data_IF_256488899330
#
_entry.id   IF_256488899330
#
_cell.length_a   1.000
_cell.length_b   1.000
_cell.length_c   1.000
_cell.angle_alpha   90.00
_cell.angle_beta   90.00
_cell.angle_gamma   90.00
#
_symmetry.space_group_name_H-M   'P 1'
#
loop_
_entity.id
_entity.type
_entity.pdbx_description
1 polymer ?
#
# COMPACT_ATOMS: atom_id res chain seq x y z
N UNK A 1 -17.14 -4.80 4.81
CA UNK A 1 -16.75 -4.05 5.70
C UNK A 1 -15.31 -4.06 5.15
N UNK A 2 -14.84 -3.01 4.30
CA UNK A 2 -13.77 -3.29 3.53
C UNK A 2 -12.51 -2.33 4.55
N UNK A 3 -11.37 -2.99 4.91
CA UNK A 3 -10.15 -2.95 5.68
C UNK A 3 -9.75 -1.80 4.61
N UNK A 4 -9.22 -1.03 5.09
CA UNK A 4 -8.16 0.04 4.43
C UNK A 4 -6.93 -0.28 5.01
N UNK A 5 -5.82 -0.68 4.01
CA UNK A 5 -4.57 -1.15 4.43
C UNK A 5 -3.63 0.22 4.75
N UNK A 6 -3.68 0.66 5.74
CA UNK A 6 -3.13 2.29 6.24
C UNK A 6 -1.43 1.76 5.81
N UNK A 7 -0.96 3.01 5.47
CA UNK A 7 0.27 3.48 5.22
C UNK A 7 0.87 3.37 6.39
N UNK A 8 1.91 2.79 6.31
CA UNK A 8 2.61 3.44 8.27
C UNK A 8 3.18 4.28 8.02
N UNK A 9 2.87 5.29 8.66
CA UNK A 9 3.30 6.59 8.83
C UNK A 9 4.49 6.71 9.86
N UNK A 10 4.81 7.95 9.89
CA UNK A 10 5.46 8.52 11.49
C UNK A 10 4.54 8.85 12.93
N UNK A 11 3.07 8.77 12.35
CA UNK A 11 2.39 8.78 13.48
C UNK A 11 1.94 7.37 13.94
N UNK A 12 2.05 6.83 13.20
CA UNK A 12 1.75 4.74 13.36
C UNK A 12 3.12 4.99 14.03
N UNK A 13 4.44 4.66 13.76
CA UNK A 13 5.44 4.76 14.68
C UNK A 13 5.61 5.27 16.36
N UNK A 14 5.07 6.68 16.12
CA UNK A 14 4.61 7.24 17.04
C UNK A 14 3.66 6.73 18.68
N UNK A 15 2.46 6.34 17.58
CA UNK A 15 1.79 5.49 18.31
C UNK A 15 1.68 4.16 19.04
N UNK A 16 2.82 3.52 18.07
CA UNK A 16 3.36 1.94 18.43
C UNK A 16 4.16 2.33 19.75
N UNK A 17 5.13 3.65 19.54
CA UNK A 17 6.28 3.57 20.88
C UNK A 17 5.91 3.69 21.79
N UNK A 18 4.78 4.97 22.01
CA UNK A 18 3.74 5.58 23.00
C UNK A 18 3.09 4.01 23.84
N UNK A 19 2.71 3.40 23.16
CA UNK A 19 1.95 1.89 23.55
C UNK A 19 2.76 1.09 24.38
N UNK A 20 4.33 0.75 23.50
CA UNK A 20 5.07 0.16 24.11
C UNK A 20 5.86 0.85 25.89
N UNK A 21 5.73 1.94 25.27
CA UNK A 21 5.89 3.10 26.77
C UNK A 21 5.21 2.75 28.03
N UNK A 22 3.97 2.79 27.55
CA UNK A 22 3.00 2.47 28.78
C UNK A 22 2.59 1.34 29.10
N UNK A 23 2.94 0.31 28.33
CA UNK A 23 2.73 -1.09 28.45
C UNK A 23 3.88 -2.13 29.47
N UNK A 24 4.61 -0.85 29.84
CA UNK A 24 5.54 -1.26 31.51
C UNK A 24 6.94 -0.57 30.91
N UNK A 25 7.86 -1.12 31.99
CA UNK A 25 9.23 -0.58 32.17
C UNK A 25 9.83 -1.40 31.52
N UNK A 26 11.26 -1.54 30.72
CA UNK A 26 12.27 -2.67 30.67
C UNK A 26 12.50 -3.64 32.23
N UNK A 27 11.71 -4.68 32.03
CA UNK A 27 11.83 -6.05 32.81
C UNK A 27 10.39 -6.42 33.85
N UNK A 28 9.57 -5.25 33.47
CA UNK A 28 8.34 -6.03 34.42
C UNK A 28 7.75 -6.36 33.11
N UNK A 29 6.42 -7.59 33.92
CA UNK A 29 5.68 -8.53 33.33
C UNK A 29 4.75 -7.64 32.43
N UNK A 30 4.72 -7.76 30.99
CA UNK A 30 3.99 -7.20 30.10
C UNK A 30 2.38 -7.63 30.32
N UNK A 31 1.40 -7.27 30.90
CA UNK A 31 -0.41 -7.49 31.18
C UNK A 31 -0.36 -7.82 30.35
N UNK A 32 -1.30 -9.18 29.38
CA UNK A 32 -2.58 -9.55 28.32
C UNK A 32 -2.71 -8.25 28.05
N UNK A 33 -3.33 -7.62 28.48
CA UNK A 33 -4.36 -6.64 27.72
C UNK A 33 -3.00 -5.07 27.29
N UNK A 34 -1.84 -5.11 28.05
CA UNK A 34 -1.37 -4.10 26.92
C UNK A 34 -0.63 -4.76 25.69
N UNK A 35 -0.35 -6.39 25.70
CA UNK A 35 -0.49 -6.81 24.38
C UNK A 35 -1.18 -7.26 23.43
N UNK A 36 -2.26 -6.93 23.65
CA UNK A 36 -3.82 -6.72 23.19
C UNK A 36 -3.61 -5.55 22.71
N UNK A 37 -3.92 -4.35 23.45
CA UNK A 37 -3.24 -2.66 22.98
C UNK A 37 -2.46 -2.47 21.47
N UNK A 38 -1.22 -3.36 21.73
CA UNK A 38 -0.30 -3.12 21.08
C UNK A 38 -0.85 -3.92 19.52
N UNK A 39 -1.13 -4.90 19.54
CA UNK A 39 -1.56 -5.77 18.28
C UNK A 39 -2.96 -4.88 17.95
N UNK A 40 -3.43 -3.95 18.56
CA UNK A 40 -4.78 -3.05 18.18
C UNK A 40 -4.21 -1.84 17.44
N UNK A 41 -3.20 -1.29 18.03
CA UNK A 41 -1.99 0.12 17.44
C UNK A 41 -1.62 -0.57 16.77
N UNK A 42 -0.99 -2.00 16.20
CA UNK A 42 -0.59 -2.34 14.63
C UNK A 42 -1.11 -2.14 13.75
N UNK A 43 -0.90 -1.61 12.42
CA UNK A 43 -1.75 -1.80 11.70
C UNK A 43 -1.86 -3.47 11.03
N UNK A 44 -3.18 -3.38 10.65
CA UNK A 44 -3.63 -4.79 10.33
C UNK A 44 -2.79 -6.34 9.70
N UNK A 45 -1.98 -5.69 8.81
CA UNK A 45 -0.76 -6.28 8.47
C UNK A 45 0.83 -6.61 9.18
N UNK A 46 0.56 -5.34 10.15
CA UNK A 46 1.74 -5.45 10.94
C UNK A 46 1.90 -6.81 11.96
N UNK A 47 2.81 -8.42 11.66
CA UNK A 47 2.79 -9.48 12.54
C UNK A 47 3.56 -8.86 14.18
N UNK A 48 2.87 -9.19 14.82
CA UNK A 48 4.15 -9.16 15.99
C UNK A 48 3.82 -10.68 16.68
N UNK A 49 5.25 -10.76 16.76
CA UNK A 49 6.03 -12.19 17.18
C UNK A 49 7.12 -11.90 18.56
N UNK A 50 6.30 -12.77 19.14
CA UNK A 50 7.37 -13.22 20.31
C UNK A 50 8.33 -14.11 20.03
N UNK A 51 9.48 -13.49 20.47
CA UNK A 51 11.15 -14.34 19.67
C UNK A 51 11.73 -15.05 21.00
N UNK A 52 11.42 -15.95 21.13
CA UNK A 52 11.34 -17.32 22.36
C UNK A 52 12.88 -16.75 22.22
N UNK A 53 14.05 -17.56 21.28
CA UNK A 53 15.02 -17.40 21.23
C UNK A 53 16.09 -16.14 21.73
N UNK A 54 15.51 -15.29 21.10
CA UNK A 54 16.05 -14.11 21.59
C UNK A 54 16.30 -13.80 22.82
N UNK A 55 15.07 -14.31 23.72
CA UNK A 55 14.18 -14.03 25.03
C UNK A 55 15.43 -14.49 25.68
N UNK A 56 15.40 -15.96 25.74
CA UNK A 56 16.66 -16.45 26.48
C UNK A 56 17.77 -16.07 26.68
N UNK A 57 18.25 -15.57 25.12
CA UNK A 57 19.99 -14.96 25.53
C UNK A 57 19.37 -13.82 26.55
N UNK A 58 18.51 -12.93 26.15
CA UNK A 58 18.49 -11.55 26.88
C UNK A 58 17.91 -11.35 28.10
N UNK A 59 17.89 -13.07 28.97
CA UNK A 59 16.98 -13.06 29.60
C UNK A 59 15.92 -12.03 30.00
N UNK A 60 14.88 -11.53 29.09
CA UNK A 60 13.90 -10.90 29.25
C UNK A 60 12.88 -11.53 28.10
N UNK A 61 11.86 -11.00 27.82
CA UNK A 61 10.82 -11.28 27.10
C UNK A 61 11.34 -10.04 25.94
N UNK A 62 11.18 -10.66 24.54
CA UNK A 62 11.39 -9.59 23.50
C UNK A 62 10.28 -10.12 22.76
N UNK A 63 9.29 -8.64 22.33
CA UNK A 63 8.12 -8.66 21.49
C UNK A 63 8.77 -7.80 19.68
N UNK A 64 8.70 -8.76 18.69
CA UNK A 64 8.84 -8.15 17.53
C UNK A 64 8.11 -7.85 17.02
N UNK A 65 8.01 -6.51 16.65
CA UNK A 65 7.17 -5.90 15.35
C UNK A 65 7.47 -6.09 13.83
N UNK A 66 6.83 -6.59 13.40
CA UNK A 66 6.84 -7.37 11.78
C UNK A 66 6.22 -5.66 11.20
N UNK A 67 6.12 -4.77 10.44
CA UNK A 67 5.82 -3.75 10.08
C UNK A 67 6.36 -4.36 8.52
N UNK A 68 5.48 -4.35 7.42
CA UNK A 68 5.69 -5.12 6.26
C UNK A 68 6.30 -3.76 5.66
N UNK A 69 7.22 -3.48 4.99
CA UNK A 69 8.30 -2.49 4.48
C UNK A 69 8.24 -2.64 2.75
N UNK A 70 6.75 -1.94 2.79
CA UNK A 70 7.35 -1.51 0.78
C UNK A 70 5.85 -1.14 0.15
N UNK A 71 6.38 0.08 -1.36
CA UNK A 71 4.54 0.36 -1.77
C UNK A 71 3.77 -0.40 -1.42
N UNK A 72 2.50 0.00 -0.87
CA UNK A 72 1.44 -0.99 -1.17
C UNK A 72 0.70 -0.36 -2.24
N UNK A 73 0.47 -1.02 -3.56
CA UNK A 73 -0.31 -0.94 -4.51
C UNK A 73 -1.93 -0.04 -4.14
N UNK A 74 -2.17 0.94 -3.94
CA UNK A 74 -3.26 2.05 -4.01
C UNK A 74 -4.37 0.77 -4.08
N UNK A 75 -5.96 0.78 -3.26
CA UNK A 75 -6.69 0.32 -3.16
C UNK A 75 -7.41 0.25 -4.85
N UNK A 76 -7.29 1.50 -5.24
CA UNK A 76 -7.77 1.60 -7.00
C UNK A 76 -7.61 0.13 -8.17
N UNK A 77 -6.24 -0.19 -7.74
CA UNK A 77 -5.70 -1.38 -8.01
C UNK A 77 -6.29 -3.08 -7.27
N UNK A 78 -7.18 -3.33 -6.90
CA UNK A 78 -7.89 -4.14 -6.19
C UNK A 78 -8.35 -4.93 -6.66
N UNK A 79 -8.82 -4.42 -8.20
CA UNK A 79 -10.16 -5.01 -9.02
C UNK A 79 -9.15 -5.36 -9.86
N UNK A 80 -8.08 -5.54 -10.11
CA UNK A 80 -7.47 -6.06 -11.40
C UNK A 80 -7.16 -7.40 -11.11
N UNK A 81 -7.32 -7.97 -12.38
CA UNK A 81 -6.94 -9.60 -12.57
C UNK A 81 -5.03 -9.99 -12.25
N UNK A 82 -5.17 -11.02 -11.71
CA UNK A 82 -3.68 -11.47 -11.78
C UNK A 82 -2.82 -11.10 -12.78
N UNK A 83 -3.31 -10.89 -13.95
CA UNK A 83 -2.57 -10.75 -15.39
C UNK A 83 -2.32 -9.29 -15.57
N UNK A 84 -3.68 -8.54 -15.30
CA UNK A 84 -3.63 -6.76 -14.90
C UNK A 84 -2.50 -6.43 -13.93
N UNK A 85 -2.60 -6.82 -12.87
CA UNK A 85 -1.67 -7.11 -11.78
C UNK A 85 -0.36 -6.71 -12.21
N UNK A 86 0.41 -8.46 -12.65
CA UNK A 86 1.29 -8.13 -13.41
C UNK A 86 1.98 -7.11 -14.27
N UNK A 87 1.20 -6.82 -15.00
CA UNK A 87 1.16 -5.74 -16.20
C UNK A 87 1.46 -4.51 -15.26
N UNK A 88 0.78 -3.81 -14.23
CA UNK A 88 0.82 -2.80 -13.80
C UNK A 88 2.10 -2.85 -12.98
N UNK A 89 2.47 -4.02 -11.82
CA UNK A 89 3.94 -3.79 -11.40
C UNK A 89 5.08 -4.00 -12.41
N UNK A 90 4.87 -4.18 -13.78
CA UNK A 90 5.87 -4.25 -14.85
C UNK A 90 6.05 -2.80 -15.11
N UNK A 91 5.12 -2.01 -15.15
CA UNK A 91 5.10 -0.37 -15.43
C UNK A 91 4.91 0.44 -14.34
N UNK A 92 5.12 -0.06 -13.39
CA UNK A 92 5.55 0.64 -11.74
C UNK A 92 7.38 0.52 -12.01
N UNK A 93 7.51 -0.72 -12.26
CA UNK A 93 9.24 -0.87 -12.63
C UNK A 93 9.91 0.10 -13.94
N UNK A 94 9.21 0.53 -15.03
CA UNK A 94 9.86 1.53 -15.95
C UNK A 94 9.70 0.58 -16.81
N UNK A 95 9.39 -0.69 -17.28
CA UNK A 95 9.85 -1.10 -18.38
C UNK A 95 8.32 -0.82 -19.54
N UNK A 96 8.77 -0.36 -20.80
CA UNK A 96 8.14 0.04 -21.79
C UNK A 96 7.35 -1.47 -22.36
N UNK A 97 6.27 -1.44 -23.49
CA UNK A 97 5.37 -2.27 -23.26
C UNK A 97 5.77 -3.13 -24.59
N UNK A 98 7.11 -2.87 -25.20
CA UNK A 98 7.63 -4.05 -25.74
C UNK A 98 8.40 -4.68 -25.23
N UNK A 99 9.30 -4.33 -23.93
CA UNK A 99 9.90 -5.11 -22.72
C UNK A 99 9.57 -5.70 -21.98
N UNK A 100 7.94 -5.28 -21.48
CA UNK A 100 6.69 -6.25 -21.27
C UNK A 100 6.45 -7.12 -21.71
N UNK A 101 6.11 -7.02 -22.97
CA UNK A 101 5.72 -8.50 -24.20
C UNK A 101 6.88 -9.51 -24.17
N UNK A 102 8.28 -9.14 -24.14
CA UNK A 102 9.35 -9.69 -23.64
C UNK A 102 9.18 -11.09 -23.08
N UNK A 103 9.20 -10.05 -21.56
CA UNK A 103 8.73 -10.87 -20.67
C UNK A 103 7.86 -11.15 -19.99
N UNK A 104 6.73 -11.43 -20.76
CA UNK A 104 5.46 -11.77 -20.28
C UNK A 104 5.28 -12.96 -21.82
N UNK A 105 6.24 -13.00 -23.09
CA UNK A 105 6.23 -13.87 -24.05
C UNK A 105 4.87 -13.75 -24.40
N UNK A 106 4.39 -12.59 -24.80
CA UNK A 106 3.48 -12.24 -25.36
C UNK A 106 3.61 -11.22 -26.51
N UNK A 107 2.49 -10.64 -27.79
CA UNK A 107 2.66 -9.89 -28.69
C UNK A 107 2.79 -8.40 -27.47
N UNK A 108 2.98 -7.16 -28.43
CA UNK A 108 2.91 -6.02 -27.73
C UNK A 108 1.80 -5.46 -28.00
N UNK A 109 0.65 -5.72 -28.42
CA UNK A 109 -0.38 -5.23 -29.04
C UNK A 109 -1.35 -6.26 -27.54
N UNK A 110 -0.76 -6.74 -27.43
CA UNK A 110 -1.93 -7.78 -26.48
C UNK A 110 -1.14 -6.57 -24.85
N UNK A 111 -0.25 -6.01 -24.66
CA UNK A 111 0.68 -5.55 -23.29
C UNK A 111 -0.83 -3.89 -23.61
N UNK A 112 -0.77 -3.58 -24.75
CA UNK A 112 -1.54 -2.17 -25.10
C UNK A 112 -2.83 -2.73 -24.50
N UNK A 113 -3.64 -3.57 -25.17
CA UNK A 113 -4.69 -3.81 -24.75
C UNK A 113 -4.76 -4.23 -23.17
N UNK A 114 -3.95 -4.97 -22.30
CA UNK A 114 -3.88 -5.22 -20.67
C UNK A 114 -3.80 -3.47 -20.16
N UNK A 115 -3.28 -2.80 -20.57
CA UNK A 115 -3.25 -1.09 -20.03
C UNK A 115 -4.45 -0.70 -20.11
N UNK A 116 -5.15 -0.77 -21.27
CA UNK A 116 -6.22 -0.09 -21.60
C UNK A 116 -7.00 -0.44 -20.79
N UNK A 117 -7.09 -2.06 -20.59
CA UNK A 117 -8.21 -2.45 -19.53
C UNK A 117 -8.09 -1.95 -17.96
N UNK A 118 -6.77 -2.24 -17.52
CA UNK A 118 -5.90 -1.28 -16.24
C UNK A 118 -6.69 0.19 -16.65
N UNK A 119 -6.21 0.90 -17.51
CA UNK A 119 -6.48 2.33 -16.69
C UNK A 119 -8.36 2.49 -17.37
N UNK A 120 -9.67 1.24 -17.84
CA UNK A 120 -10.48 1.76 -17.53
C UNK A 120 -10.89 1.14 -16.33
N UNK A 121 -10.62 -0.08 -15.66
CA UNK A 121 -10.79 -0.59 -14.55
C UNK A 121 -10.47 0.06 -13.30
N UNK A 122 -9.34 1.39 -13.03
CA UNK A 122 -8.99 1.74 -12.20
C UNK A 122 -9.47 2.90 -12.35
N UNK A 123 -10.23 3.74 -13.70
CA UNK A 123 -10.59 4.74 -13.93
C UNK A 123 -9.00 5.91 -13.79
N UNK A 124 -8.27 5.25 -14.12
CA UNK A 124 -6.81 6.19 -14.03
C UNK A 124 -6.20 6.86 -15.09
N UNK A 125 -6.00 8.13 -15.40
CA UNK A 125 -5.96 8.64 -16.67
C UNK A 125 -4.43 8.42 -17.19
N UNK A 126 -3.41 7.66 -16.45
CA UNK A 126 -2.72 7.66 -17.54
C UNK A 126 -1.63 6.29 -17.07
N UNK A 127 -0.51 5.53 -17.70
CA UNK A 127 0.23 4.58 -17.20
C UNK A 127 1.02 5.35 -16.17
N UNK A 128 1.30 6.65 -16.16
CA UNK A 128 2.28 6.92 -15.28
C UNK A 128 1.19 6.94 -13.98
N UNK A 129 -0.28 7.13 -13.95
CA UNK A 129 -0.98 6.99 -12.65
C UNK A 129 -0.74 5.64 -12.54
N UNK A 130 -0.77 4.82 -12.92
CA UNK A 130 -0.84 3.31 -12.98
C UNK A 130 0.25 3.01 -11.77
N UNK A 131 1.83 3.50 -12.41
CA UNK A 131 3.15 3.29 -11.57
C UNK A 131 2.92 3.90 -10.43
N UNK A 132 1.99 5.38 -10.43
CA UNK A 132 1.98 6.19 -8.83
C UNK A 132 1.41 5.18 -8.23
N UNK A 133 0.17 4.69 -8.60
CA UNK A 133 -0.87 3.49 -7.98
C UNK A 133 -0.57 2.53 -7.33
N UNK A 134 0.47 1.38 -8.62
CA UNK A 134 1.31 0.60 -7.48
C UNK A 134 2.69 0.69 -6.39
N UNK A 135 2.84 2.04 -6.53
CA UNK A 135 3.72 2.60 -5.87
C UNK A 135 3.41 2.86 -4.64
N UNK A 136 1.87 2.90 -4.24
CA UNK A 136 0.92 3.41 -3.07
C UNK A 136 0.99 4.95 -3.00
N UNK A 137 1.44 5.78 -3.96
CA UNK A 137 0.81 6.73 -4.08
C UNK A 137 0.09 7.39 -4.85
N UNK A 138 -1.01 6.77 -5.15
CA UNK A 138 -2.52 7.40 -5.75
C UNK A 138 -3.40 7.08 -4.61
N UNK A 139 -3.67 8.65 -3.93
CA UNK A 139 -4.97 8.51 -3.25
C UNK A 139 -6.16 9.28 -4.52
N UNK A 140 -7.13 8.33 -4.40
CA UNK A 140 -8.74 8.25 -5.36
C UNK A 140 -9.22 9.35 -4.29
N UNK A 141 -9.08 10.52 -4.51
CA UNK A 141 -10.28 11.48 -4.32
C UNK A 141 -11.56 10.74 -4.27
N UNK A 142 -12.09 10.59 -2.63
CA UNK A 142 -13.37 9.97 -2.57
C UNK A 142 -14.49 10.96 -2.72
N UNK A 143 -14.86 11.39 -4.26
CA UNK A 143 -15.75 12.33 -4.56
C UNK A 143 -15.55 12.96 -5.82
N UNK A 144 -15.32 11.90 -6.89
CA UNK A 144 -16.09 12.55 -8.29
C UNK A 144 -17.07 12.98 -8.74
N UNK A 145 -17.63 14.10 -8.53
CA UNK A 145 -18.57 15.04 -9.07
C UNK A 145 -17.97 16.83 -9.04
N UNK A 146 -17.82 17.09 -10.36
CA UNK A 146 -17.81 18.30 -10.91
C UNK A 146 -16.45 18.78 -11.36
N UNK A 147 -15.80 18.63 -12.16
CA UNK A 147 -15.03 19.55 -12.85
C UNK A 147 -15.67 20.02 -14.15
N UNK A 148 -16.58 20.91 -13.76
CA UNK A 148 -17.42 21.98 -14.76
C UNK A 148 -15.68 22.74 -15.42
N UNK A 149 -16.29 22.04 -17.01
CA UNK A 149 -15.30 22.22 -18.34
C UNK A 149 -16.14 24.00 -18.03
N UNK A 150 -15.96 24.80 -17.75
CA UNK A 150 -16.12 26.33 -17.82
C UNK A 150 -15.69 26.65 -19.42
N UNK A 151 -16.39 26.26 -19.98
CA UNK A 151 -16.38 27.18 -21.26
C UNK A 151 -15.66 28.59 -21.49
N UNK A 152 -14.31 29.13 -21.65
CA UNK A 152 -13.93 29.85 -21.66
C UNK A 152 -14.54 30.55 -23.15
N UNK A 153 -15.41 31.12 -23.28
CA UNK A 153 -16.36 31.75 -24.09
C UNK A 153 -14.90 33.22 -24.25
N UNK A 154 -14.74 32.56 -25.80
CA UNK A 154 -13.97 34.30 -26.31
C UNK A 154 -14.91 35.61 -26.98
N UNK A 155 -14.63 36.40 -25.49
CA UNK A 155 -15.18 37.96 -25.96
C UNK A 155 -13.64 38.66 -26.17
N UNK A 156 -13.58 38.60 -27.76
CA UNK A 156 -12.68 40.12 -27.96
C UNK A 156 -13.66 41.15 -28.68
N UNK A 157 -13.21 42.40 -28.31
CA UNK A 157 -13.94 43.64 -29.06
C UNK A 157 -12.51 44.38 -30.25
#
# INVERSE_FOLDING_TARGET
>A
MSERAHRFTAADLHRLRGAVERAGQPGDAIPRSEILALHQAAPTDAGLTVDFEASRVLGMPLLVVRVPFGPRPSPVLANLTRREFEVAGLVAAGFANKEIATRLHVQTSTIKEHVHRILRKTGLPSRAAVAMAYAGGWEADAGGSGRDTTSIHEDEP
#
